data_IF_036145292812
#
_entry.id   IF_036145292812
#
_cell.length_a   1.000
_cell.length_b   1.000
_cell.length_c   1.000
_cell.angle_alpha   90.00
_cell.angle_beta   90.00
_cell.angle_gamma   90.00
#
_symmetry.space_group_name_H-M   'P 1'
#
loop_
_entity.id
_entity.type
_entity.pdbx_description
1 polymer ?
#
# COMPACT_ATOMS: atom_id res chain seq x y z
N UNK A 1 -26.98 10.50 12.43
CA UNK A 1 -26.05 10.50 11.43
C UNK A 1 -24.57 10.13 11.63
N UNK A 2 -24.39 8.82 12.61
CA UNK A 2 -23.41 8.50 12.81
C UNK A 2 -22.63 6.73 12.75
N UNK A 3 -23.26 6.33 12.00
CA UNK A 3 -22.98 4.79 11.08
C UNK A 3 -22.26 4.94 10.17
N UNK A 4 -22.24 6.17 9.63
CA UNK A 4 -21.77 5.88 8.00
C UNK A 4 -20.07 6.25 8.01
N UNK A 5 -19.06 7.20 9.54
CA UNK A 5 -17.81 7.06 9.30
C UNK A 5 -17.59 5.50 10.03
N UNK A 6 -18.38 5.08 10.56
CA UNK A 6 -18.08 3.40 10.99
C UNK A 6 -17.63 2.31 9.92
N UNK A 7 -18.64 2.40 8.78
CA UNK A 7 -17.90 1.48 7.91
C UNK A 7 -16.62 2.13 7.41
N UNK A 8 -16.34 2.92 7.10
CA UNK A 8 -14.86 3.52 6.24
C UNK A 8 -13.74 2.59 7.40
N UNK A 9 -13.99 2.79 8.45
CA UNK A 9 -12.73 2.00 9.09
C UNK A 9 -12.22 1.11 9.02
N UNK A 10 -13.60 0.54 8.72
CA UNK A 10 -13.40 -1.30 8.05
C UNK A 10 -12.78 -1.80 6.86
N UNK A 11 -12.90 -0.28 6.48
CA UNK A 11 -12.50 -0.77 4.59
C UNK A 11 -10.73 -0.03 4.59
N UNK A 12 -10.75 1.50 5.17
CA UNK A 12 -8.88 1.43 5.12
C UNK A 12 -8.30 1.05 5.90
N UNK A 13 -8.51 0.48 7.25
CA UNK A 13 -7.73 -0.43 7.93
C UNK A 13 -7.49 -1.73 7.25
N UNK A 14 -8.16 -2.69 6.46
CA UNK A 14 -8.07 -4.03 6.35
C UNK A 14 -6.85 -3.51 4.75
N UNK A 15 -7.20 -2.93 4.01
CA UNK A 15 -5.88 -2.29 3.11
C UNK A 15 -4.69 -1.49 3.51
N UNK A 16 -4.49 -1.24 4.65
CA UNK A 16 -3.25 -0.98 5.22
C UNK A 16 -2.77 -2.21 5.41
N UNK A 17 -3.35 -2.79 6.06
CA UNK A 17 -3.26 -4.32 6.88
C UNK A 17 -2.53 -5.06 5.77
N UNK A 18 -3.48 -5.18 4.45
CA UNK A 18 -2.66 -6.00 3.26
C UNK A 18 -1.37 -5.45 2.58
N UNK A 19 -1.06 -3.84 2.82
CA UNK A 19 -0.06 -2.89 2.47
C UNK A 19 0.96 -3.73 3.10
N UNK A 20 0.82 -3.71 4.21
CA UNK A 20 1.60 -4.01 5.61
C UNK A 20 2.42 -5.55 5.44
N UNK A 21 1.12 -6.71 4.69
CA UNK A 21 1.46 -7.94 4.51
C UNK A 21 1.79 -7.64 3.06
N UNK A 22 1.75 -7.54 2.12
CA UNK A 22 2.87 -7.48 1.18
C UNK A 22 4.31 -6.67 1.02
N UNK A 23 4.31 -5.80 2.14
CA UNK A 23 5.60 -5.53 2.42
C UNK A 23 6.79 -6.44 3.50
N UNK A 24 5.83 -6.69 4.24
CA UNK A 24 6.34 -7.62 5.42
C UNK A 24 7.21 -8.65 4.80
N UNK A 25 7.51 -9.28 3.76
CA UNK A 25 8.37 -10.49 3.34
C UNK A 25 9.47 -9.81 3.16
N UNK A 26 9.74 -8.83 2.39
CA UNK A 26 10.92 -8.10 1.94
C UNK A 26 11.36 -7.58 3.21
N UNK A 27 10.74 -6.56 3.78
CA UNK A 27 11.55 -6.76 5.68
C UNK A 27 12.13 -7.41 6.32
N UNK A 28 10.83 -8.68 6.50
CA UNK A 28 11.73 -9.19 6.97
C UNK A 28 13.36 -9.93 6.61
N UNK A 29 13.31 -10.09 5.14
CA UNK A 29 14.62 -10.70 4.77
C UNK A 29 15.72 -9.38 5.09
N UNK A 30 15.44 -8.28 4.59
CA UNK A 30 16.20 -7.37 5.24
C UNK A 30 16.44 -6.88 6.44
N UNK A 31 15.66 -7.56 7.39
CA UNK A 31 16.04 -7.21 8.98
C UNK A 31 16.77 -8.67 9.42
N UNK A 32 16.53 -9.86 9.02
CA UNK A 32 17.44 -10.82 9.01
C UNK A 32 18.54 -11.06 8.18
N UNK A 33 18.71 -10.80 6.87
CA UNK A 33 19.84 -11.65 6.12
C UNK A 33 20.57 -9.79 5.87
N UNK A 34 20.30 -8.66 6.15
CA UNK A 34 20.40 -7.15 5.81
C UNK A 34 20.11 -6.76 4.47
N UNK A 35 20.59 -5.79 4.20
CA UNK A 35 20.01 -4.66 2.99
C UNK A 35 20.51 -5.27 1.90
N UNK A 36 21.75 -6.26 1.62
CA UNK A 36 22.39 -6.92 0.46
C UNK A 36 21.43 -8.40 0.49
N UNK A 37 20.81 -9.14 1.72
CA UNK A 37 20.14 -10.26 1.39
C UNK A 37 18.51 -9.76 0.55
N UNK A 38 17.98 -8.62 0.21
CA UNK A 38 16.44 -8.20 -0.40
C UNK A 38 16.27 -9.04 -1.60
N UNK A 39 16.26 -10.16 -1.72
CA UNK A 39 15.41 -10.44 -2.84
C UNK A 39 14.53 -9.92 -4.19
N UNK A 40 14.67 -10.23 -5.79
CA UNK A 40 14.06 -9.70 -7.03
C UNK A 40 12.74 -10.49 -6.64
N UNK A 41 12.48 -11.33 -5.59
CA UNK A 41 11.13 -12.04 -5.71
C UNK A 41 10.25 -10.85 -4.75
N UNK A 42 10.08 -10.22 -4.48
CA UNK A 42 9.52 -8.90 -4.16
C UNK A 42 8.76 -7.81 -5.32
N UNK A 43 9.24 -8.21 -6.15
CA UNK A 43 8.89 -7.03 -6.98
C UNK A 43 6.94 -7.28 -7.19
N UNK A 44 6.64 -8.70 -7.55
CA UNK A 44 5.45 -8.79 -7.57
C UNK A 44 4.29 -8.63 -6.46
N UNK A 45 5.00 -7.85 -5.15
CA UNK A 45 4.04 -7.42 -4.13
C UNK A 45 4.49 -6.16 -4.08
N UNK A 46 5.34 -5.64 -4.34
CA UNK A 46 5.24 -4.17 -4.56
C UNK A 46 4.83 -3.96 -5.82
N UNK A 47 4.53 -4.19 -6.89
CA UNK A 47 3.72 -3.79 -8.06
C UNK A 47 1.90 -3.99 -7.72
N UNK A 48 1.61 -4.83 -7.18
CA UNK A 48 0.43 -5.17 -5.76
C UNK A 48 0.19 -4.05 -5.13
N UNK A 49 0.89 -3.96 -3.98
CA UNK A 49 1.05 -2.97 -3.51
C UNK A 49 0.85 -1.73 -3.84
N UNK A 50 1.31 -1.10 -5.08
CA UNK A 50 1.10 0.53 -5.72
C UNK A 50 0.20 0.70 -6.44
N UNK A 51 -0.22 -0.51 -6.69
CA UNK A 51 -2.08 -0.50 -7.31
C UNK A 51 -2.51 -0.87 -6.38
N UNK A 52 -2.82 -1.17 -5.56
CA UNK A 52 -3.84 -0.89 -4.48
C UNK A 52 -3.62 0.56 -3.48
N UNK A 53 -2.54 0.77 -3.26
CA UNK A 53 -2.46 2.49 -2.86
C UNK A 53 -2.76 3.07 -3.56
N UNK A 54 -2.55 3.22 -5.17
CA UNK A 54 -3.39 3.93 -6.58
C UNK A 54 -4.66 3.60 -6.62
N UNK A 55 -5.73 2.69 -5.63
CA UNK A 55 -7.09 2.40 -6.24
C UNK A 55 -7.87 3.17 -4.63
N UNK A 56 -6.68 3.24 -3.70
CA UNK A 56 -6.81 4.12 -2.46
C UNK A 56 -7.51 5.41 -2.67
N UNK A 57 -6.48 5.87 -3.05
CA UNK A 57 -6.25 7.09 -2.96
C UNK A 57 -7.31 7.86 -4.64
N UNK A 58 -7.19 6.84 -5.62
CA UNK A 58 -8.08 7.28 -6.47
C UNK A 58 -9.73 7.25 -6.76
N UNK A 59 -9.71 5.52 -6.18
CA UNK A 59 -11.18 5.29 -6.93
C UNK A 59 -11.92 5.30 -5.39
N UNK A 60 -11.10 5.06 -4.42
CA UNK A 60 -12.25 5.47 -2.89
C UNK A 60 -11.93 6.35 -1.77
N UNK A 61 -10.86 7.15 -2.48
CA UNK A 61 -10.81 8.85 -1.97
C UNK A 61 -10.37 8.36 -0.35
N UNK A 62 -9.84 7.31 0.13
CA UNK A 62 -9.22 7.27 1.44
C UNK A 62 -8.36 8.32 1.89
N UNK A 63 -8.15 9.13 1.28
CA UNK A 63 -6.84 9.91 1.72
C UNK A 63 -7.66 11.57 1.85
N UNK A 64 -7.67 12.28 3.29
CA UNK A 64 -8.27 13.47 3.48
C UNK A 64 -7.80 14.67 2.63
N UNK A 65 -6.23 14.75 1.76
CA UNK A 65 -6.10 15.66 1.11
C UNK A 65 -6.79 15.74 -0.34
N UNK A 66 -7.21 14.53 -0.82
CA UNK A 66 -7.49 14.62 -2.50
C UNK A 66 -9.47 14.27 -2.22
N UNK A 67 -10.12 13.92 -0.93
CA UNK A 67 -11.22 14.20 -0.61
C UNK A 67 -11.56 12.56 -1.14
N UNK A 68 -13.09 11.95 -1.12
CA UNK A 68 -13.54 11.20 -1.50
C UNK A 68 -14.40 11.37 -3.42
N UNK A 69 -13.17 11.72 -3.72
CA UNK A 69 -13.38 12.33 -5.03
C UNK A 69 -12.76 10.83 -5.82
N UNK A 70 -13.53 10.47 -7.76
CA UNK A 70 -13.51 9.17 -8.34
C UNK A 70 -12.40 9.99 -9.30
N UNK A 71 -11.16 9.89 -8.75
CA UNK A 71 -10.25 9.89 -9.86
C UNK A 71 -9.37 8.89 -10.85
N UNK A 72 -10.65 8.79 -11.59
CA UNK A 72 -10.54 8.30 -12.80
C UNK A 72 -11.04 6.18 -12.54
N UNK A 73 -11.18 5.57 -13.61
CA UNK A 73 -12.00 4.50 -13.73
C UNK A 73 -11.45 3.48 -14.69
N UNK A 74 -9.99 3.04 -14.39
CA UNK A 74 -9.50 2.03 -15.48
C UNK A 74 -10.92 1.19 -16.27
N UNK A 75 -11.68 0.57 -15.99
CA UNK A 75 -12.53 -0.07 -16.06
C UNK A 75 -13.40 0.40 -17.03
N UNK A 76 -13.44 1.38 -16.97
CA UNK A 76 -14.57 2.40 -17.91
C UNK A 76 -14.04 3.32 -19.40
N UNK A 77 -12.67 3.12 -19.46
CA UNK A 77 -11.62 3.66 -20.67
C UNK A 77 -12.52 3.34 -22.00
N UNK A 78 -13.38 3.69 -22.55
CA UNK A 78 -13.91 3.22 -23.70
C UNK A 78 -12.61 3.26 -24.73
N UNK A 79 -11.70 2.31 -25.41
CA UNK A 79 -10.45 2.39 -26.18
C UNK A 79 -11.00 2.99 -27.63
N UNK A 80 -10.12 4.26 -27.36
CA UNK A 80 -9.70 5.44 -28.61
C UNK A 80 -10.06 6.87 -27.53
N UNK A 81 -10.77 6.97 -26.53
CA UNK A 81 -10.28 8.49 -25.54
C UNK A 81 -9.16 8.10 -25.20
N UNK A 82 -8.40 8.91 -25.19
CA UNK A 82 -7.39 8.83 -23.89
C UNK A 82 -7.01 8.89 -22.91
N UNK A 83 -6.99 7.96 -21.97
CA UNK A 83 -6.90 8.20 -20.59
C UNK A 83 -7.07 9.24 -20.07
N UNK A 84 -8.20 9.80 -18.91
CA UNK A 84 -8.36 10.76 -18.76
C UNK A 84 -7.34 11.66 -18.36
N UNK A 85 -6.73 12.64 -18.88
CA UNK A 85 -5.21 13.19 -18.36
C UNK A 85 -6.10 14.40 -17.06
N UNK A 86 -5.62 13.78 -15.87
CA UNK A 86 -5.62 14.92 -14.91
C UNK A 86 -4.55 15.92 -15.32
N UNK A 87 -5.12 16.98 -14.45
CA UNK A 87 -4.47 18.46 -14.39
C UNK A 87 -2.81 17.65 -14.01
N UNK A 88 -1.82 18.18 -14.49
CA UNK A 88 -0.38 17.85 -13.59
C UNK A 88 -0.07 18.19 -12.41
N UNK A 89 -1.02 18.77 -11.92
CA UNK A 89 -0.69 19.12 -10.17
C UNK A 89 -1.67 18.09 -9.63
N UNK A 90 -3.05 17.83 -10.57
CA UNK A 90 -3.95 16.56 -9.74
C UNK A 90 -2.97 15.24 -9.71
N UNK A 91 -2.50 14.29 -10.99
CA UNK A 91 -1.22 13.93 -11.14
C UNK A 91 -0.46 13.49 -9.93
N UNK A 92 0.23 14.59 -10.00
CA UNK A 92 1.49 14.64 -8.97
C UNK A 92 0.50 14.68 -7.02
N UNK A 93 -0.34 15.61 -7.07
CA UNK A 93 -0.48 15.43 -5.87
C UNK A 93 -1.51 13.52 -5.74
N UNK A 94 -1.73 13.06 -6.69
CA UNK A 94 -1.93 11.31 -6.83
C UNK A 94 -0.51 10.47 -6.22
N UNK A 95 0.12 10.99 -6.90
CA UNK A 95 1.71 10.39 -6.42
C UNK A 95 2.07 10.71 -5.07
N UNK A 96 1.96 12.05 -5.18
CA UNK A 96 2.62 12.04 -3.11
C UNK A 96 1.83 11.46 -2.41
N UNK A 97 0.28 11.15 -2.20
CA UNK A 97 -0.73 10.22 -1.44
C UNK A 97 -0.52 9.01 -1.65
N UNK A 98 -0.27 8.57 -2.61
CA UNK A 98 0.15 6.97 -2.48
C UNK A 98 1.82 6.95 -1.93
N UNK A 99 2.74 7.73 -2.45
CA UNK A 99 3.97 7.53 -2.00
C UNK A 99 4.17 7.64 -0.22
N UNK A 100 3.06 8.48 -0.05
CA UNK A 100 2.97 8.50 1.85
C UNK A 100 2.30 7.87 2.65
N UNK A 101 1.34 6.59 1.65
CA UNK A 101 0.46 5.44 2.07
C UNK A 101 1.11 4.14 2.33
N UNK A 102 2.66 4.30 0.83
CA UNK A 102 3.88 3.18 1.14
C UNK A 102 4.38 3.20 2.42
N UNK A 103 5.13 4.40 2.49
CA UNK A 103 5.53 4.99 3.73
C UNK A 103 5.26 4.81 4.62
N UNK A 104 4.39 5.13 5.29
CA UNK A 104 3.17 4.76 6.08
C UNK A 104 3.06 3.46 6.51
N UNK A 105 3.16 2.40 5.48
CA UNK A 105 2.56 0.93 5.55
C UNK A 105 3.80 0.18 6.00
N UNK A 106 5.04 0.66 5.23
CA UNK A 106 6.27 0.16 5.49
C UNK A 106 6.77 0.76 6.47
N UNK A 107 6.72 1.40 7.22
CA UNK A 107 7.10 1.89 8.57
C UNK A 107 6.50 0.99 9.92
N UNK A 108 4.72 1.01 9.82
CA UNK A 108 4.03 0.14 10.22
C UNK A 108 4.55 -1.27 10.20
N UNK A 109 4.98 -1.85 9.01
CA UNK A 109 5.45 -3.18 9.02
C UNK A 109 6.49 -3.76 9.71
N UNK A 110 7.81 -2.37 9.37
CA UNK A 110 8.94 -2.68 10.12
C UNK A 110 8.49 -2.79 11.80
N UNK A 111 8.10 -1.80 12.41
CA UNK A 111 7.95 -1.68 13.62
C UNK A 111 7.00 -2.78 13.98
N UNK A 112 5.81 -3.78 13.70
CA UNK A 112 5.36 -5.08 13.58
C UNK A 112 6.75 -5.92 14.12
N UNK A 113 7.34 -6.06 12.75
CA UNK A 113 8.02 -7.28 12.59
C UNK A 113 9.65 -6.75 13.62
N UNK A 114 9.96 -5.37 14.05
CA UNK A 114 10.85 -5.35 15.15
C UNK A 114 10.20 -5.73 16.08
N UNK A 115 9.33 -5.04 16.59
CA UNK A 115 8.38 -5.58 17.99
C UNK A 115 8.57 -7.26 18.33
N UNK A 116 7.98 -7.96 16.92
CA UNK A 116 8.11 -9.23 17.12
C UNK A 116 9.17 -10.28 16.63
N UNK A 117 10.65 -9.32 16.67
CA UNK A 117 11.77 -10.10 15.80
C UNK A 117 12.19 -11.47 16.62
N UNK A 118 11.71 -12.00 17.78
CA UNK A 118 11.96 -12.99 18.30
C UNK A 118 11.24 -14.22 17.74
N UNK A 119 9.94 -13.80 17.46
CA UNK A 119 8.73 -14.77 16.47
C UNK A 119 9.42 -14.65 15.37
N UNK A 120 10.01 -13.61 14.42
CA UNK A 120 10.87 -13.65 13.17
C UNK A 120 12.09 -14.92 13.46
N UNK A 121 12.83 -14.78 14.14
CA UNK A 121 13.96 -15.48 14.37
C UNK A 121 13.30 -16.92 14.46
N UNK A 122 12.36 -17.11 15.45
CA UNK A 122 12.02 -18.63 15.34
C UNK A 122 10.99 -18.98 14.26
N UNK A 123 10.34 -18.56 13.77
CA UNK A 123 10.17 -18.92 12.17
C UNK A 123 10.70 -19.47 11.35
N UNK A 124 12.37 -18.63 11.08
CA UNK A 124 13.37 -18.96 10.56
C UNK A 124 13.77 -20.24 10.66
N UNK A 125 13.89 -20.76 12.36
CA UNK A 125 14.65 -21.53 12.26
C UNK A 125 13.32 -22.28 12.59
N UNK A 126 12.68 -22.10 12.10
CA UNK A 126 11.56 -23.61 12.15
C UNK A 126 11.80 -24.22 10.20
N UNK A 127 11.90 -23.28 9.47
CA UNK A 127 11.93 -23.86 8.20
C UNK A 127 13.56 -24.02 7.89
N UNK A 128 14.30 -24.26 8.56
CA UNK A 128 15.73 -24.39 7.80
C UNK A 128 15.52 -26.31 8.20
#
# INVERSE_FOLDING_TARGET
>A
TLCEWGQYSMSKLKLTSQLCSLYGGRIAEELINGADGVTTGASNDIERASQLARSMVTRWGLTEKMGPILYGDEESAIPGQGGKNFSGATSQQIDEEVRRIIDESYERAETLLKDNIDILHAMKDALM
#
